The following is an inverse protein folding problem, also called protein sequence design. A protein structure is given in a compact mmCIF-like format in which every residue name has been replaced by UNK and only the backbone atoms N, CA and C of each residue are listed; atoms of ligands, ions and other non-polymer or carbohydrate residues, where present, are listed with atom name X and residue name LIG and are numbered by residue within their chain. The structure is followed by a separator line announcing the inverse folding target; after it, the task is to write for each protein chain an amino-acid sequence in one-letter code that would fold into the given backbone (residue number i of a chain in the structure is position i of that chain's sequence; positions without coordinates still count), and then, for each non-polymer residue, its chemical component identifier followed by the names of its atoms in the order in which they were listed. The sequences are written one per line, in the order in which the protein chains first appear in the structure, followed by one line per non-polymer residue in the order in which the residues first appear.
data_IF_086246156704
#
_entry.id   IF_086246156704
#
_cell.length_a   1.000
_cell.length_b   1.000
_cell.length_c   1.000
_cell.angle_alpha   90.00
_cell.angle_beta   90.00
_cell.angle_gamma   90.00
#
_symmetry.space_group_name_H-M   'P 1'
#
loop_
_entity.id
_entity.type
_entity.pdbx_description
1 polymer ?
#
# COMPACT_ATOMS: atom_id res chain seq x y z
N UNK A 1 47.52 -26.98 39.28
CA UNK A 1 48.92 -26.58 39.55
C UNK A 1 48.15 -25.57 37.83
N UNK A 2 48.07 -24.33 38.26
CA UNK A 2 48.20 -22.96 38.77
C UNK A 2 49.00 -22.35 38.42
N UNK A 3 49.02 -21.02 38.54
CA UNK A 3 49.79 -20.07 37.77
C UNK A 3 49.58 -19.85 36.75
N UNK A 4 49.01 -18.55 36.02
CA UNK A 4 49.17 -17.13 36.43
C UNK A 4 50.20 -16.25 35.79
N UNK A 5 50.44 -15.58 34.78
CA UNK A 5 51.33 -14.56 34.78
C UNK A 5 50.38 -13.35 34.29
N UNK A 6 49.85 -12.10 35.27
CA UNK A 6 49.86 -11.06 34.10
C UNK A 6 50.81 -10.10 33.94
N UNK A 7 50.75 -9.41 32.66
CA UNK A 7 51.98 -8.91 31.79
C UNK A 7 50.56 -7.28 31.85
N UNK A 8 51.04 -6.32 32.62
CA UNK A 8 50.36 -4.72 32.85
C UNK A 8 51.54 -3.57 32.44
N UNK A 9 50.39 -3.04 31.58
CA UNK A 9 51.66 -1.64 31.47
C UNK A 9 51.08 -1.10 30.71
N UNK A 10 50.66 0.01 31.03
CA UNK A 10 49.79 1.36 30.96
C UNK A 10 50.39 2.39 30.40
N UNK A 11 49.38 3.04 28.91
CA UNK A 11 49.63 4.46 28.67
C UNK A 11 48.45 4.64 28.35
N UNK A 12 47.78 5.43 29.24
CA UNK A 12 46.70 6.31 28.82
C UNK A 12 46.53 7.54 27.78
N UNK A 13 45.37 8.03 27.32
CA UNK A 13 44.85 9.46 26.94
C UNK A 13 45.36 9.63 25.21
N UNK A 14 44.14 9.54 24.44
CA UNK A 14 43.49 10.88 24.21
C UNK A 14 42.31 10.75 23.71
N UNK A 15 41.21 11.50 23.86
CA UNK A 15 39.82 11.41 23.31
C UNK A 15 40.06 12.51 21.98
N UNK A 16 39.60 11.91 20.68
CA UNK A 16 39.26 12.47 19.59
C UNK A 16 37.86 11.89 19.18
N UNK A 17 36.72 12.66 19.55
CA UNK A 17 35.52 12.54 18.37
C UNK A 17 35.97 12.28 17.52
N UNK A 18 35.48 11.25 16.60
CA UNK A 18 35.68 11.43 15.58
C UNK A 18 34.09 10.25 15.26
N UNK A 19 32.80 11.17 15.09
CA UNK A 19 31.64 10.24 14.52
C UNK A 19 31.58 9.98 12.91
N UNK A 20 33.03 8.92 12.79
CA UNK A 20 32.94 7.75 11.72
C UNK A 20 31.40 6.77 11.90
N UNK A 21 30.36 7.57 11.18
CA UNK A 21 29.55 6.85 10.97
C UNK A 21 29.64 6.35 10.35
N UNK A 22 29.41 4.46 9.92
CA UNK A 22 29.65 3.70 9.33
C UNK A 22 28.57 3.82 8.39
N UNK A 23 28.25 4.49 7.08
CA UNK A 23 27.27 4.18 6.11
C UNK A 23 27.28 2.17 5.95
N UNK A 24 27.28 1.57 6.85
CA UNK A 24 26.24 0.12 6.67
C UNK A 24 25.33 0.27 5.77
N UNK A 25 25.65 -0.20 4.49
CA UNK A 25 24.64 -0.80 3.90
C UNK A 25 23.30 -0.38 4.56
N UNK A 26 22.26 0.42 4.22
CA UNK A 26 21.34 0.20 4.61
C UNK A 26 20.80 -0.39 3.77
N UNK A 27 20.72 -2.03 3.65
CA UNK A 27 19.76 -2.68 2.94
C UNK A 27 19.17 -2.29 2.39
N UNK A 28 19.19 -2.91 0.80
CA UNK A 28 18.14 -2.73 0.30
C UNK A 28 16.70 -2.47 1.12
N UNK A 29 15.90 -1.73 0.60
CA UNK A 29 14.32 -2.13 1.74
C UNK A 29 14.29 -2.97 0.69
N UNK A 30 13.68 -4.36 0.55
CA UNK A 30 13.67 -5.07 0.18
C UNK A 30 11.57 -4.69 0.76
N UNK A 31 10.97 -4.25 0.21
CA UNK A 31 10.01 -3.81 -0.29
C UNK A 31 9.41 -5.41 -0.80
N UNK A 32 9.13 -5.53 0.36
CA UNK A 32 8.46 -7.33 0.71
C UNK A 32 7.55 -7.62 -0.59
N UNK A 33 8.13 -8.58 -1.57
CA UNK A 33 7.60 -8.89 -2.59
C UNK A 33 7.00 -10.18 -2.07
N UNK A 34 5.41 -9.81 -1.65
CA UNK A 34 4.45 -10.62 -1.31
C UNK A 34 2.78 -9.79 -1.07
N UNK A 35 2.47 -9.04 -2.27
CA UNK A 35 1.26 -9.33 -2.54
C UNK A 35 1.13 -9.85 -3.97
N UNK A 36 1.07 -11.21 -3.97
CA UNK A 36 0.55 -11.76 -5.13
C UNK A 36 -0.97 -11.84 -4.80
N UNK A 37 -1.22 -10.54 -5.47
CA UNK A 37 -2.77 -11.06 -5.85
C UNK A 37 -3.12 -11.66 -6.63
N UNK A 38 -3.05 -12.84 -6.56
CA UNK A 38 -3.52 -14.07 -7.33
C UNK A 38 -4.70 -13.68 -8.27
N UNK A 39 -4.37 -12.99 -9.22
CA UNK A 39 -5.33 -12.39 -10.23
C UNK A 39 -5.62 -13.64 -11.00
N UNK A 40 -6.53 -15.05 -10.19
CA UNK A 40 -7.02 -15.83 -11.16
C UNK A 40 -8.03 -15.08 -11.62
N UNK A 41 -8.21 -14.84 -12.90
CA UNK A 41 -8.96 -14.86 -13.86
C UNK A 41 -9.68 -15.77 -14.16
N UNK A 42 -11.09 -16.05 -13.03
CA UNK A 42 -11.67 -17.05 -13.32
C UNK A 42 -12.53 -16.48 -14.43
N UNK A 43 -12.28 -17.21 -15.78
CA UNK A 43 -12.63 -17.14 -16.75
C UNK A 43 -14.50 -17.73 -16.91
N UNK A 44 -15.42 -16.56 -16.35
CA UNK A 44 -16.87 -17.17 -16.30
C UNK A 44 -17.76 -16.64 -17.95
N UNK A 45 -17.12 -17.82 -18.36
CA UNK A 45 -18.42 -18.43 -19.47
C UNK A 45 -19.37 -18.43 -19.13
N UNK A 46 -19.85 -17.51 -20.37
CA UNK A 46 -21.45 -16.85 -20.71
C UNK A 46 -22.20 -17.18 -19.54
N UNK A 47 -22.20 -15.94 -19.01
CA UNK A 47 -23.37 -15.37 -18.25
C UNK A 47 -24.95 -14.89 -19.20
N UNK A 48 -25.60 -16.48 -19.23
CA UNK A 48 -26.54 -16.56 -19.78
C UNK A 48 -27.43 -15.31 -19.35
N UNK A 49 -28.16 -14.19 -20.08
CA UNK A 49 -28.85 -13.26 -20.01
C UNK A 49 -30.36 -13.47 -19.95
N UNK A 50 -30.17 -14.51 -18.25
CA UNK A 50 -32.08 -14.36 -17.83
C UNK A 50 -31.92 -13.08 -17.70
N UNK A 51 -32.77 -12.49 -18.50
CA UNK A 51 -33.63 -10.81 -18.19
C UNK A 51 -34.27 -10.99 -16.41
N UNK A 52 -33.61 -9.97 -15.66
CA UNK A 52 -33.27 -9.80 -14.36
C UNK A 52 -34.69 -9.70 -13.43
N UNK A 53 -35.49 -10.60 -13.73
CA UNK A 53 -36.97 -10.75 -13.20
C UNK A 53 -36.52 -12.14 -12.45
N UNK A 54 -36.27 -12.24 -11.33
CA UNK A 54 -36.65 -13.55 -10.71
C UNK A 54 -37.90 -14.22 -10.77
N UNK A 55 -38.22 -14.40 -11.32
CA UNK A 55 -39.81 -15.11 -11.16
C UNK A 55 -39.70 -16.00 -10.28
N UNK A 56 -40.57 -15.98 -9.46
CA UNK A 56 -40.94 -17.53 -8.82
C UNK A 56 -42.41 -17.33 -9.07
N UNK A 57 -42.15 -19.06 -9.82
CA UNK A 57 -43.15 -19.73 -10.05
C UNK A 57 -43.84 -20.17 -8.42
N UNK A 58 -44.79 -19.30 -8.43
CA UNK A 58 -45.78 -20.10 -7.28
C UNK A 58 -46.73 -20.85 -7.77
N UNK A 59 -47.33 -21.76 -7.59
CA UNK A 59 -48.57 -22.57 -7.33
C UNK A 59 -49.75 -22.02 -6.93
N UNK A 60 -50.58 -20.99 -7.13
CA UNK A 60 -51.46 -20.26 -6.65
C UNK A 60 -52.33 -21.40 -6.44
N UNK A 61 -52.82 -22.32 -7.51
CA UNK A 61 -54.05 -23.02 -7.24
C UNK A 61 -53.06 -24.32 -6.32
N UNK A 62 -52.53 -24.95 -6.14
CA UNK A 62 -51.75 -25.96 -5.10
C UNK A 62 -51.84 -25.04 -3.73
N UNK A 63 -51.26 -23.81 -3.44
CA UNK A 63 -51.48 -23.11 -2.24
C UNK A 63 -53.05 -22.81 -1.98
N UNK A 64 -53.97 -22.68 -2.58
CA UNK A 64 -55.42 -22.42 -2.29
C UNK A 64 -56.12 -24.10 -2.00
N UNK A 65 -55.39 -24.78 -2.59
CA UNK A 65 -56.04 -26.05 -2.66
C UNK A 65 -55.75 -26.96 -1.24
N UNK A 66 -54.22 -26.11 -0.65
CA UNK A 66 -54.08 -27.03 0.70
C UNK A 66 -54.10 -26.05 1.85
N UNK A 67 -54.51 -24.73 1.74
CA UNK A 67 -55.56 -24.04 2.54
C UNK A 67 -56.63 -24.37 2.88
N UNK A 68 -57.38 -24.96 1.61
CA UNK A 68 -58.76 -25.04 1.99
C UNK A 68 -58.84 -26.63 2.41
N UNK A 69 -57.54 -27.24 2.13
CA UNK A 69 -57.79 -28.33 2.89
C UNK A 69 -57.38 -28.97 4.61
N UNK A 70 -56.81 -27.51 4.64
CA UNK A 70 -56.45 -26.91 6.45
C UNK A 70 -57.95 -26.39 7.15
N UNK A 71 -59.03 -26.66 6.23
CA UNK A 71 -60.17 -25.95 6.53
C UNK A 71 -60.66 -24.36 6.40
N UNK A 72 -59.73 -23.81 5.79
CA UNK A 72 -60.02 -22.21 5.33
C UNK A 72 -61.24 -22.31 4.09
N UNK A 73 -61.98 -21.40 4.70
CA UNK A 73 -62.84 -21.02 3.26
C UNK A 73 -62.26 -20.24 2.07
N UNK A 74 -62.57 -20.80 0.87
CA UNK A 74 -62.10 -20.29 -0.58
C UNK A 74 -61.71 -18.68 -0.39
N UNK A 75 -62.62 -18.03 -0.14
CA UNK A 75 -62.19 -16.31 0.22
C UNK A 75 -61.11 -16.21 0.42
N UNK A 76 -60.91 -17.22 2.33
CA UNK A 76 -59.63 -16.27 2.55
C UNK A 76 -58.33 -16.90 2.58
N UNK A 77 -58.41 -18.67 1.53
CA UNK A 77 -57.06 -18.65 0.87
C UNK A 77 -56.72 -18.22 -0.22
N UNK A 78 -57.36 -17.61 -1.06
CA UNK A 78 -57.10 -16.49 -2.25
C UNK A 78 -56.68 -15.21 -2.05
N UNK A 79 -57.32 -14.79 -1.08
CA UNK A 79 -57.02 -13.50 0.00
C UNK A 79 -55.36 -13.63 0.69
N UNK A 80 -55.04 -14.88 1.46
CA UNK A 80 -53.96 -15.31 1.78
C UNK A 80 -53.02 -15.64 0.65
N UNK A 81 -52.81 -15.85 -0.17
CA UNK A 81 -52.42 -16.75 -1.25
C UNK A 81 -51.46 -14.90 -2.01
N UNK A 82 -53.21 -14.35 -2.37
CA UNK A 82 -52.72 -13.00 -3.23
C UNK A 82 -51.46 -12.03 -2.24
N UNK A 83 -51.76 -12.10 -1.01
CA UNK A 83 -51.07 -11.34 0.02
C UNK A 83 -49.49 -11.64 0.23
N UNK A 84 -49.39 -13.40 0.00
CA UNK A 84 -48.33 -13.90 0.06
C UNK A 84 -47.56 -13.69 -1.23
N UNK A 85 -48.38 -13.67 -2.22
CA UNK A 85 -47.64 -13.87 -3.79
C UNK A 85 -46.77 -11.83 -4.08
N UNK A 86 -48.14 -11.10 -3.52
CA UNK A 86 -47.32 -9.96 -3.85
C UNK A 86 -45.99 -9.40 -2.55
N UNK A 87 -46.05 -9.87 -1.49
CA UNK A 87 -44.82 -9.83 -0.54
C UNK A 87 -43.63 -10.85 -1.46
N UNK A 88 -44.32 -11.99 -1.94
CA UNK A 88 -42.47 -11.80 -2.52
C UNK A 88 -42.27 -11.58 -4.02
N UNK A 89 -43.09 -11.03 -4.92
CA UNK A 89 -42.72 -9.82 -5.74
C UNK A 89 -42.16 -8.71 -5.28
N UNK A 90 -42.54 -7.84 -3.75
CA UNK A 90 -42.30 -6.84 -3.58
C UNK A 90 -40.95 -7.22 -2.62
N UNK A 91 -40.18 -7.95 -2.15
CA UNK A 91 -39.55 -8.28 -1.30
C UNK A 91 -38.35 -8.07 -2.28
N UNK A 92 -38.37 -9.22 -3.65
CA UNK A 92 -37.31 -9.82 -4.37
C UNK A 92 -37.20 -8.52 -5.28
N UNK A 93 -37.93 -7.20 -5.62
CA UNK A 93 -37.47 -6.59 -6.25
C UNK A 93 -36.40 -5.64 -5.96
N UNK A 94 -36.01 -5.21 -4.20
CA UNK A 94 -35.08 -4.78 -3.79
C UNK A 94 -33.62 -6.01 -3.75
N UNK A 95 -33.73 -7.15 -4.22
CA UNK A 95 -32.69 -8.26 -4.33
C UNK A 95 -31.73 -7.97 -5.27
N UNK A 96 -30.69 -7.01 -5.27
CA UNK A 96 -29.87 -6.19 -6.14
C UNK A 96 -29.15 -7.78 -7.35
N UNK A 97 -29.73 -7.78 -8.48
CA UNK A 97 -28.79 -8.57 -9.34
C UNK A 97 -27.54 -9.21 -9.21
N UNK A 98 -27.66 -9.89 -9.37
CA UNK A 98 -25.83 -10.78 -9.34
C UNK A 98 -25.12 -9.83 -10.37
N UNK A 99 -25.78 -9.55 -11.61
CA UNK A 99 -25.28 -8.54 -12.75
C UNK A 99 -24.56 -7.49 -12.17
N UNK A 100 -25.96 -6.73 -11.72
CA UNK A 100 -25.47 -5.44 -10.91
C UNK A 100 -24.04 -5.47 -10.09
N UNK A 101 -24.52 -6.66 -9.15
CA UNK A 101 -22.91 -6.71 -8.12
C UNK A 101 -21.83 -6.85 -8.80
N UNK A 102 -21.62 -7.68 -10.30
CA UNK A 102 -20.60 -8.25 -10.85
C UNK A 102 -20.36 -6.75 -11.51
N UNK A 103 -20.90 -6.04 -12.12
CA UNK A 103 -20.86 -4.35 -12.38
C UNK A 103 -20.14 -3.89 -11.46
N UNK A 104 -20.80 -3.94 -10.19
CA UNK A 104 -20.24 -2.74 -9.70
C UNK A 104 -18.86 -3.38 -8.69
N UNK A 105 -18.99 -4.48 -8.41
CA UNK A 105 -17.70 -5.01 -8.21
C UNK A 105 -16.15 -4.60 -9.39
N UNK A 106 -16.67 -4.88 -10.85
CA UNK A 106 -15.29 -4.55 -11.66
C UNK A 106 -15.42 -3.08 -11.54
N UNK A 107 -16.43 -2.42 -11.65
CA UNK A 107 -15.84 -0.80 -11.31
C UNK A 107 -14.75 -0.89 -10.06
N UNK A 108 -15.28 -1.07 -9.07
CA UNK A 108 -14.36 -0.99 -7.80
C UNK A 108 -13.02 -1.87 -7.95
N UNK A 109 -12.72 -2.80 -9.01
CA UNK A 109 -11.49 -3.35 -8.86
C UNK A 109 -10.41 -2.46 -9.99
N UNK A 110 -11.35 -1.88 -10.79
CA UNK A 110 -10.61 -1.01 -11.61
C UNK A 110 -10.15 0.34 -11.19
N UNK A 111 -11.18 1.07 -10.19
CA UNK A 111 -10.52 2.34 -9.68
C UNK A 111 -9.39 1.94 -8.38
N UNK A 112 -9.44 0.76 -7.88
CA UNK A 112 -8.48 -0.01 -6.94
C UNK A 112 -7.61 0.19 -7.59
N UNK A 113 -7.26 -0.53 -8.87
CA UNK A 113 -6.18 -0.89 -9.60
C UNK A 113 -5.62 0.07 -10.24
N UNK A 114 -6.41 1.60 -10.89
CA UNK A 114 -6.17 2.73 -11.03
C UNK A 114 -5.04 3.68 -9.95
N UNK A 115 -6.01 3.35 -8.57
CA UNK A 115 -4.94 3.98 -7.47
C UNK A 115 -3.90 3.47 -6.72
N UNK A 116 -3.77 2.25 -7.24
CA UNK A 116 -2.54 1.15 -6.87
C UNK A 116 -1.16 2.18 -7.38
N UNK A 117 -2.05 2.01 -9.23
CA UNK A 117 -0.88 2.23 -9.89
C UNK A 117 -0.43 3.98 -10.09
N UNK A 118 -0.95 4.56 -9.44
CA UNK A 118 -0.69 6.25 -9.44
C UNK A 118 0.12 6.26 -8.28
N UNK A 119 -0.32 5.16 -6.96
CA UNK A 119 0.40 5.58 -5.56
C UNK A 119 1.66 4.92 -5.80
N UNK A 120 1.79 3.68 -6.69
CA UNK A 120 3.29 3.52 -6.87
C UNK A 120 3.79 4.34 -8.18
N UNK A 121 3.13 5.27 -8.98
CA UNK A 121 4.29 5.98 -9.87
C UNK A 121 4.31 6.97 -8.56
N UNK A 122 3.66 7.85 -8.03
CA UNK A 122 4.19 8.68 -7.06
C UNK A 122 5.06 8.74 -6.51
N UNK A 123 5.31 7.27 -5.46
CA UNK A 123 6.46 6.86 -4.71
C UNK A 123 7.47 6.70 -5.43
N UNK A 124 7.64 6.03 -7.02
CA UNK A 124 8.81 6.31 -6.93
C UNK A 124 9.30 6.90 -8.27
N UNK A 125 8.17 8.40 -8.50
CA UNK A 125 8.43 9.74 -8.42
C UNK A 125 9.12 10.78 -7.31
N UNK A 126 8.57 10.25 -6.44
CA UNK A 126 9.45 10.73 -5.31
C UNK A 126 10.62 10.77 -4.51
N UNK A 127 10.79 8.98 -4.96
CA UNK A 127 11.85 8.53 -4.18
C UNK A 127 13.07 8.56 -5.22
N UNK A 128 12.67 9.09 -6.52
CA UNK A 128 13.67 9.49 -7.53
C UNK A 128 14.30 10.84 -7.61
N UNK A 129 13.36 11.80 -7.15
CA UNK A 129 13.75 13.26 -6.86
C UNK A 129 14.04 13.66 -5.27
N UNK A 130 14.12 12.61 -4.45
CA UNK A 130 14.79 12.51 -3.16
C UNK A 130 16.12 12.03 -3.20
N UNK A 131 16.23 11.03 -4.34
CA UNK A 131 18.17 10.80 -4.74
C UNK A 131 18.71 11.75 -5.01
N UNK A 132 18.20 12.42 -6.30
CA UNK A 132 18.75 13.33 -6.91
C UNK A 132 19.34 14.54 -6.27
N UNK A 133 18.05 15.05 -5.67
CA UNK A 133 18.25 15.69 -4.30
C UNK A 133 19.13 16.31 -3.27
N UNK A 134 19.38 14.44 -3.10
CA UNK A 134 20.45 14.33 -2.01
C UNK A 134 21.87 14.24 -2.49
N UNK A 135 21.89 13.54 -3.48
CA UNK A 135 23.14 13.46 -4.51
C UNK A 135 23.79 14.95 -5.06
N UNK A 136 22.72 16.01 -5.25
CA UNK A 136 23.27 17.23 -5.26
C UNK A 136 23.47 18.27 -4.41
N UNK A 137 23.27 18.18 -2.88
CA UNK A 137 23.57 18.58 -1.57
C UNK A 137 24.60 18.05 -1.48
N UNK A 138 24.99 17.03 -1.66
CA UNK A 138 26.51 16.01 -1.48
C UNK A 138 27.34 16.47 -2.18
N UNK A 139 27.26 17.12 -3.69
CA UNK A 139 28.28 17.49 -4.38
C UNK A 139 28.12 18.97 -4.09
N UNK A 140 26.93 19.79 -3.83
CA UNK A 140 26.99 20.92 -3.15
C UNK A 140 27.98 20.86 -1.77
N UNK A 141 28.11 20.02 -0.43
CA UNK A 141 28.85 19.90 0.49
C UNK A 141 30.50 19.66 0.11
N UNK A 142 30.78 18.91 -0.82
CA UNK A 142 32.30 18.68 -1.43
C UNK A 142 32.82 19.88 -2.01
N UNK A 143 32.19 20.50 -2.83
CA UNK A 143 32.42 21.67 -3.28
C UNK A 143 32.46 22.54 -2.18
N UNK A 144 31.88 23.23 -1.50
CA UNK A 144 31.82 24.21 -0.31
C UNK A 144 33.20 23.69 0.46
N UNK A 145 33.34 22.83 0.79
CA UNK A 145 34.89 21.76 1.33
C UNK A 145 36.11 22.18 1.07
N UNK A 146 35.82 21.63 -0.74
CA UNK A 146 36.86 22.18 -1.22
C UNK A 146 37.50 23.65 -1.83
N UNK A 147 36.86 24.45 -1.82
CA UNK A 147 36.58 25.88 -1.44
C UNK A 147 37.32 26.66 -0.53
N UNK A 148 36.78 25.70 1.11
CA UNK A 148 37.27 26.25 2.27
C UNK A 148 38.82 26.13 2.66
N UNK A 149 39.18 24.61 2.47
CA UNK A 149 40.19 24.34 2.23
C UNK A 149 41.08 25.11 0.98
N UNK A 150 41.41 25.67 0.20
CA UNK A 150 41.65 26.67 -0.64
C UNK A 150 41.79 27.84 -0.20
N UNK A 151 40.86 28.30 0.31
CA UNK A 151 40.94 29.82 1.19
C UNK A 151 41.22 29.29 2.60
N UNK A 152 41.43 28.36 3.32
CA UNK A 152 42.64 27.91 4.87
C UNK A 152 44.04 28.15 3.90
N UNK A 153 44.53 27.03 2.73
CA UNK A 153 45.59 26.84 2.21
C UNK A 153 46.25 28.49 1.84
N UNK A 154 45.32 29.05 1.57
CA UNK A 154 45.77 30.67 0.59
C UNK A 154 45.90 31.88 2.08
N UNK A 155 45.41 31.49 2.85
CA UNK A 155 45.73 32.44 4.17
C UNK A 155 46.62 32.25 4.69
N UNK A 156 46.92 30.83 5.02
CA UNK A 156 48.05 30.11 5.77
C UNK A 156 49.15 30.63 4.70
N UNK A 157 49.02 30.83 3.72
CA UNK A 157 50.22 30.66 3.26
C UNK A 157 50.85 32.69 2.95
N UNK A 158 49.45 33.05 2.75
CA UNK A 158 49.78 34.57 2.69
C UNK A 158 50.58 34.59 4.35
N UNK A 159 49.81 34.55 5.15
CA UNK A 159 50.42 34.38 6.50
C UNK A 159 51.39 34.28 7.09
N UNK A 160 52.62 33.00 6.35
CA UNK A 160 53.81 33.05 6.08
C UNK A 160 54.64 33.46 5.21
N UNK A 161 54.14 34.35 4.31
CA UNK A 161 54.56 34.92 3.70
C UNK A 161 55.12 36.70 4.32
N UNK A 162 53.90 37.09 4.95
CA UNK A 162 54.27 38.23 6.02
C UNK A 162 54.93 37.90 7.05
N UNK A 163 54.87 37.06 7.83
CA UNK A 163 56.28 36.53 9.26
C UNK A 163 57.67 36.52 8.20
N UNK A 164 57.84 35.52 6.88
CA UNK A 164 59.53 36.12 6.31
C UNK A 164 59.86 37.52 5.72
N UNK A 165 58.20 38.49 5.60
CA UNK A 165 58.83 39.33 5.20
C UNK A 165 59.32 40.65 6.68
N UNK A 166 58.38 40.59 7.61
CA UNK A 166 59.05 41.28 8.95
C UNK A 166 60.33 40.28 9.29
N UNK A 167 60.84 39.34 9.31
CA UNK A 167 62.10 39.35 9.87
C UNK A 167 63.61 39.61 8.72
N UNK A 168 63.12 39.76 7.59
CA UNK A 168 64.03 40.16 6.50
C UNK A 168 64.61 41.65 6.32
#
# INVERSE_FOLDING_TARGET
MAAAATCKRLAQLRTRSGIAMPITQFSSFEASKSFSSNSSLRSFSQLVKSNGQRLFLVDTLVLVRKLEGQGLPTKQAEAITDIITKLLNDSLGSLVSKAEMQRTEMLQESSLSKFKAEVQSSQGHHFSSLLHENEKLRNDIEKMRSELRYEIDKFTAGQRLDLNLERG
#
